data_IF_633358477231
#
_entry.id   IF_633358477231
#
_cell.length_a   1.000
_cell.length_b   1.000
_cell.length_c   1.000
_cell.angle_alpha   90.00
_cell.angle_beta   90.00
_cell.angle_gamma   90.00
#
_symmetry.space_group_name_H-M   'P 1'
#
loop_
_entity.id
_entity.type
_entity.pdbx_description
1 polymer ?
#
# COMPACT_ATOMS: atom_id res chain seq x y z
N UNK A 1 -54.91 -21.18 -37.26
CA UNK A 1 -55.14 -20.06 -36.34
C UNK A 1 -53.87 -19.11 -36.12
N UNK A 2 -53.92 -17.95 -37.31
CA UNK A 2 -52.71 -16.92 -37.12
C UNK A 2 -52.57 -16.13 -35.76
N UNK A 3 -51.94 -16.09 -34.93
CA UNK A 3 -51.45 -15.74 -33.94
C UNK A 3 -51.27 -14.19 -33.92
N UNK A 4 -52.13 -13.67 -33.69
CA UNK A 4 -52.21 -11.96 -34.10
C UNK A 4 -50.65 -11.36 -33.59
N UNK A 5 -49.96 -10.34 -33.98
CA UNK A 5 -48.56 -9.78 -33.91
C UNK A 5 -47.88 -9.67 -32.22
N UNK A 6 -49.53 -9.35 -31.76
CA UNK A 6 -50.03 -8.51 -30.14
C UNK A 6 -49.24 -9.86 -28.97
N UNK A 7 -49.65 -10.94 -29.15
CA UNK A 7 -49.78 -12.06 -28.51
C UNK A 7 -47.86 -13.00 -28.86
N UNK A 8 -48.07 -12.34 -29.86
CA UNK A 8 -46.21 -12.75 -30.19
C UNK A 8 -45.30 -12.07 -29.40
N UNK A 9 -45.47 -10.87 -28.84
CA UNK A 9 -44.56 -9.64 -28.70
C UNK A 9 -44.65 -10.22 -27.35
N UNK A 10 -45.72 -10.02 -26.83
CA UNK A 10 -46.30 -10.42 -24.83
C UNK A 10 -46.10 -11.70 -24.41
N UNK A 11 -45.63 -13.01 -25.10
CA UNK A 11 -45.13 -14.44 -25.18
C UNK A 11 -43.58 -14.02 -25.22
N UNK A 12 -43.02 -13.21 -25.86
CA UNK A 12 -41.55 -13.34 -25.99
C UNK A 12 -41.24 -12.34 -24.80
N UNK A 13 -42.04 -10.95 -24.16
CA UNK A 13 -42.03 -10.56 -23.01
C UNK A 13 -41.73 -11.51 -22.20
N UNK A 14 -43.00 -12.21 -21.50
CA UNK A 14 -43.29 -13.00 -20.49
C UNK A 14 -41.67 -14.14 -20.63
N UNK A 15 -41.73 -14.98 -21.72
CA UNK A 15 -40.32 -15.94 -22.22
C UNK A 15 -38.76 -15.42 -21.49
N UNK A 16 -38.84 -13.58 -22.01
CA UNK A 16 -37.67 -12.89 -21.21
C UNK A 16 -37.66 -12.96 -19.53
N UNK A 17 -38.95 -12.55 -19.19
CA UNK A 17 -38.93 -12.32 -18.00
C UNK A 17 -38.79 -13.65 -17.13
N UNK A 18 -39.08 -14.38 -17.67
CA UNK A 18 -38.88 -15.94 -16.84
C UNK A 18 -37.47 -16.35 -16.96
N UNK A 19 -36.82 -16.20 -17.96
CA UNK A 19 -35.48 -16.25 -18.46
C UNK A 19 -34.64 -15.36 -17.46
N UNK A 20 -34.56 -14.11 -16.92
CA UNK A 20 -34.21 -13.34 -16.33
C UNK A 20 -34.23 -13.74 -14.31
N UNK A 21 -35.31 -14.32 -14.42
CA UNK A 21 -35.99 -14.81 -12.95
C UNK A 21 -35.68 -16.37 -12.53
N UNK A 22 -34.87 -17.16 -13.86
CA UNK A 22 -34.35 -18.01 -13.47
C UNK A 22 -32.98 -18.18 -13.62
N UNK A 23 -31.77 -17.07 -14.57
CA UNK A 23 -30.87 -16.93 -14.41
C UNK A 23 -30.17 -16.17 -12.99
N UNK A 24 -31.10 -15.71 -12.25
CA UNK A 24 -30.58 -14.71 -10.79
C UNK A 24 -30.50 -15.95 -10.07
N UNK A 25 -32.03 -17.08 -10.31
CA UNK A 25 -32.08 -17.85 -8.86
C UNK A 25 -30.87 -18.87 -9.31
N UNK A 26 -30.89 -18.93 -10.44
CA UNK A 26 -29.36 -20.27 -10.62
C UNK A 26 -28.04 -19.68 -10.02
N UNK A 27 -28.05 -18.00 -9.82
CA UNK A 27 -26.67 -17.86 -9.30
C UNK A 27 -26.64 -17.52 -8.20
N UNK A 28 -27.66 -17.52 -7.11
CA UNK A 28 -27.83 -17.35 -5.44
C UNK A 28 -27.69 -19.08 -5.47
N UNK A 29 -28.11 -19.94 -6.06
CA UNK A 29 -27.77 -21.36 -5.28
C UNK A 29 -26.61 -21.44 -5.15
N UNK A 30 -25.40 -20.75 -5.95
CA UNK A 30 -24.02 -20.90 -5.89
C UNK A 30 -23.48 -20.48 -4.73
N UNK A 31 -23.75 -19.26 -3.96
CA UNK A 31 -23.51 -18.30 -2.87
C UNK A 31 -24.18 -19.44 -1.62
N UNK A 32 -25.08 -20.31 -1.62
CA UNK A 32 -25.73 -21.51 -0.38
C UNK A 32 -24.61 -22.31 -0.39
N UNK A 33 -24.09 -22.91 -1.67
CA UNK A 33 -23.00 -23.76 -1.38
C UNK A 33 -21.66 -23.47 -1.09
N UNK A 34 -21.14 -21.94 -0.86
CA UNK A 34 -20.12 -21.95 -0.51
C UNK A 34 -19.93 -21.70 0.74
N UNK A 35 -21.45 -21.61 1.92
CA UNK A 35 -20.93 -21.12 3.02
C UNK A 35 -21.35 -22.70 4.31
N UNK A 36 -21.74 -23.37 3.25
CA UNK A 36 -22.25 -24.53 3.58
C UNK A 36 -20.94 -26.13 3.32
N UNK A 37 -19.74 -24.91 2.73
CA UNK A 37 -18.13 -25.28 3.25
C UNK A 37 -17.22 -25.09 3.90
N UNK A 38 -17.89 -24.25 4.89
CA UNK A 38 -17.35 -23.55 6.38
C UNK A 38 -17.58 -24.79 7.53
N UNK A 39 -17.78 -26.19 7.48
CA UNK A 39 -17.82 -27.21 8.22
C UNK A 39 -17.09 -27.78 8.09
N UNK A 40 -15.79 -27.66 8.62
CA UNK A 40 -14.22 -28.72 8.53
C UNK A 40 -14.78 -29.16 9.91
N UNK A 41 -14.64 -30.63 9.59
CA UNK A 41 -14.99 -31.80 11.02
C UNK A 41 -14.04 -31.44 11.95
N UNK A 42 -15.02 -31.41 13.66
CA UNK A 42 -14.38 -31.50 14.71
C UNK A 42 -14.60 -32.65 14.62
N UNK A 43 -13.49 -33.48 14.60
CA UNK A 43 -13.44 -34.91 15.09
C UNK A 43 -13.49 -34.99 16.48
N UNK A 44 -14.73 -35.95 17.19
CA UNK A 44 -15.41 -35.75 18.02
C UNK A 44 -14.09 -37.03 18.33
N UNK A 45 -12.98 -36.84 19.70
CA UNK A 45 -12.37 -37.64 20.20
C UNK A 45 -13.24 -38.62 21.33
N UNK A 46 -13.17 -39.87 21.17
CA UNK A 46 -14.05 -40.87 21.92
C UNK A 46 -12.93 -40.44 23.07
N UNK A 47 -13.64 -40.20 24.48
CA UNK A 47 -12.99 -39.93 26.12
C UNK A 47 -12.76 -41.41 26.62
N UNK A 48 -11.12 -42.11 26.58
CA UNK A 48 -10.93 -42.84 27.77
C UNK A 48 -9.96 -42.48 28.85
N UNK A 49 -11.00 -42.72 29.94
CA UNK A 49 -9.97 -42.30 30.76
C UNK A 49 -8.57 -42.36 31.24
N UNK A 50 -7.44 -41.51 31.30
CA UNK A 50 -6.74 -41.70 31.67
C UNK A 50 -5.94 -40.55 32.34
N UNK A 51 -4.59 -40.50 33.29
CA UNK A 51 -4.73 -39.53 34.13
C UNK A 51 -4.01 -38.54 33.14
N UNK A 52 -4.41 -36.81 33.94
CA UNK A 52 -3.88 -35.33 32.90
C UNK A 52 -2.41 -35.16 33.02
N UNK A 53 -1.72 -35.14 32.25
CA UNK A 53 -0.52 -34.06 32.11
C UNK A 53 -1.01 -33.32 30.88
N UNK A 54 -1.48 -32.08 31.13
CA UNK A 54 -1.99 -30.97 30.49
C UNK A 54 -1.20 -30.68 29.13
N UNK A 55 -1.06 -31.21 27.84
CA UNK A 55 -0.64 -30.81 26.41
C UNK A 55 -0.72 -29.41 26.78
N UNK A 56 0.56 -28.47 26.54
CA UNK A 56 0.52 -27.53 25.98
C UNK A 56 0.69 -27.42 24.89
N UNK A 57 -0.84 -27.11 24.13
CA UNK A 57 -0.83 -26.88 22.94
C UNK A 57 -0.14 -26.01 21.88
N UNK A 58 1.07 -27.30 21.37
CA UNK A 58 1.96 -26.53 20.35
C UNK A 58 1.18 -25.95 18.99
N UNK A 59 0.26 -24.99 19.43
CA UNK A 59 0.09 -24.51 18.41
C UNK A 59 1.09 -23.76 17.42
N UNK A 60 1.54 -24.03 16.26
CA UNK A 60 2.07 -23.45 14.81
C UNK A 60 1.65 -22.40 14.72
N UNK A 61 2.52 -21.01 15.28
CA UNK A 61 1.98 -19.76 15.09
C UNK A 61 2.20 -19.64 13.61
N UNK A 62 3.23 -19.93 12.89
CA UNK A 62 3.57 -19.92 11.87
C UNK A 62 2.62 -21.09 10.48
N UNK A 63 1.56 -21.49 10.30
CA UNK A 63 0.52 -21.90 10.14
C UNK A 63 -0.94 -21.25 10.33
N UNK A 64 -0.65 -20.34 11.12
CA UNK A 64 -1.83 -19.29 10.93
C UNK A 64 -1.59 -18.47 9.98
N UNK A 65 -2.47 -17.86 8.97
CA UNK A 65 -2.64 -16.68 8.54
C UNK A 65 -3.66 -16.03 8.73
N UNK A 66 -2.27 -15.00 9.46
CA UNK A 66 -3.43 -13.82 10.11
C UNK A 66 -3.19 -12.69 9.59
N UNK A 67 -2.72 -12.82 8.17
CA UNK A 67 -2.56 -11.72 7.25
C UNK A 67 -3.31 -11.96 6.19
N UNK A 68 -4.50 -13.30 6.12
CA UNK A 68 -5.20 -13.40 5.18
C UNK A 68 -4.21 -14.79 4.76
N UNK A 69 -5.05 -15.55 3.85
CA UNK A 69 -4.35 -16.70 2.49
C UNK A 69 -4.44 -15.88 1.12
N UNK A 70 -3.38 -16.14 0.19
CA UNK A 70 -3.84 -15.46 -1.12
C UNK A 70 -3.84 -17.18 -1.12
N UNK A 71 -5.55 -16.78 -1.73
CA UNK A 71 -5.51 -18.06 -2.20
C UNK A 71 -4.90 -18.07 -3.87
N UNK A 72 -4.17 -18.50 -3.94
CA UNK A 72 -3.60 -18.52 -5.19
C UNK A 72 -4.62 -19.25 -6.31
N UNK A 73 -5.30 -18.78 -6.66
CA UNK A 73 -6.03 -18.61 -7.97
C UNK A 73 -5.19 -19.09 -9.33
N UNK A 74 -5.69 -20.25 -8.98
CA UNK A 74 -4.74 -20.67 -10.62
C UNK A 74 -3.26 -20.32 -10.71
N UNK A 75 -2.21 -20.58 -10.51
CA UNK A 75 -1.09 -20.08 -11.34
C UNK A 75 -1.18 -20.65 -13.02
N UNK A 76 -2.28 -19.80 -13.50
CA UNK A 76 -2.18 -19.51 -15.15
C UNK A 76 -0.80 -19.52 -15.51
N UNK A 77 -0.71 -20.95 -16.29
CA UNK A 77 1.00 -21.18 -16.52
C UNK A 77 1.71 -20.13 -16.50
N UNK A 78 2.37 -19.64 -15.06
CA UNK A 78 3.31 -18.74 -15.32
C UNK A 78 4.49 -18.97 -16.41
N UNK A 79 3.95 -18.72 -17.95
CA UNK A 79 4.88 -18.59 -18.95
C UNK A 79 6.24 -18.01 -18.05
N UNK A 80 7.07 -18.49 -18.28
CA UNK A 80 8.35 -18.25 -17.80
C UNK A 80 9.26 -16.93 -18.54
N UNK A 81 8.76 -15.82 -18.59
CA UNK A 81 8.56 -14.46 -18.66
C UNK A 81 9.86 -13.52 -17.98
N UNK A 82 10.55 -13.57 -17.20
CA UNK A 82 11.78 -13.60 -16.54
C UNK A 82 12.77 -13.80 -17.49
N UNK A 83 12.78 -14.27 -18.41
CA UNK A 83 13.79 -14.26 -19.89
C UNK A 83 13.41 -12.94 -20.91
N UNK A 84 12.26 -12.19 -20.40
CA UNK A 84 12.45 -11.24 -21.50
C UNK A 84 13.26 -9.90 -21.61
N UNK A 85 13.88 -9.13 -22.65
CA UNK A 85 14.18 -8.28 -22.80
C UNK A 85 14.01 -7.01 -21.78
N UNK A 86 14.61 -6.42 -21.07
CA UNK A 86 14.35 -5.17 -21.05
C UNK A 86 14.37 -3.70 -21.93
N UNK A 87 13.09 -3.00 -21.76
CA UNK A 87 12.67 -2.37 -22.10
C UNK A 87 13.38 -1.25 -22.75
N UNK A 88 13.37 -0.37 -23.85
CA UNK A 88 14.00 0.64 -24.25
C UNK A 88 13.44 1.72 -24.23
N UNK A 89 12.26 2.16 -24.24
CA UNK A 89 11.58 2.88 -23.66
C UNK A 89 11.54 4.07 -22.85
N UNK A 90 11.33 5.27 -22.72
CA UNK A 90 11.37 6.38 -21.65
C UNK A 90 10.70 6.43 -20.84
N UNK A 91 10.35 5.52 -20.44
CA UNK A 91 8.87 5.42 -19.19
C UNK A 91 9.77 4.65 -17.80
N UNK A 92 9.51 5.26 -16.96
CA UNK A 92 9.47 5.12 -15.56
C UNK A 92 8.64 4.70 -14.85
N UNK A 93 8.53 3.28 -14.51
CA UNK A 93 7.94 2.72 -13.41
C UNK A 93 7.93 3.42 -11.62
N UNK A 94 6.66 4.20 -11.73
CA UNK A 94 6.47 4.80 -10.15
C UNK A 94 5.76 3.95 -9.04
N UNK A 95 4.80 2.89 -9.59
CA UNK A 95 4.09 2.23 -8.61
C UNK A 95 3.50 0.89 -9.73
N UNK A 96 3.10 -0.02 -8.71
CA UNK A 96 2.22 -0.89 -9.24
C UNK A 96 0.68 -1.70 -8.23
N UNK A 97 -0.02 -2.35 -8.64
CA UNK A 97 -0.94 -2.72 -7.83
C UNK A 97 -0.92 -4.33 -8.73
N UNK A 98 -0.85 -5.33 -8.51
CA UNK A 98 -0.72 -6.60 -8.67
C UNK A 98 -2.17 -6.93 -8.33
N UNK A 99 -2.92 -8.20 -9.67
CA UNK A 99 -4.42 -8.12 -9.68
C UNK A 99 -4.43 -9.27 -8.62
N UNK A 100 -5.54 -9.02 -7.67
CA UNK A 100 -5.90 -9.86 -6.52
C UNK A 100 -7.40 -9.89 -6.69
N UNK A 101 -7.93 -10.98 -6.62
CA UNK A 101 -9.69 -10.99 -6.83
C UNK A 101 -10.02 -10.99 -7.63
N UNK A 102 -11.13 -10.03 -8.07
CA UNK A 102 -11.79 -9.07 -9.11
C UNK A 102 -11.45 -7.56 -9.28
N UNK A 103 -9.95 -7.63 -8.89
CA UNK A 103 -9.29 -6.45 -9.18
C UNK A 103 -7.99 -6.52 -10.24
N UNK A 104 -8.45 -6.08 -11.49
CA UNK A 104 -7.89 -6.51 -12.62
C UNK A 104 -6.06 -5.16 -12.02
N UNK A 105 -4.93 -5.99 -12.23
CA UNK A 105 -3.92 -5.08 -12.24
C UNK A 105 -3.58 -3.53 -13.07
N UNK A 106 -2.85 -3.33 -12.23
CA UNK A 106 -2.32 -1.81 -12.77
C UNK A 106 -1.39 -1.07 -12.38
N UNK A 107 -0.81 -0.07 -13.18
CA UNK A 107 0.50 0.52 -12.82
C UNK A 107 0.78 1.96 -13.31
N UNK A 108 1.31 2.76 -12.09
CA UNK A 108 1.44 3.97 -12.17
C UNK A 108 2.45 4.04 -13.12
N UNK A 109 2.70 4.93 -14.43
CA UNK A 109 3.44 5.10 -15.25
C UNK A 109 4.27 6.48 -15.70
N UNK A 110 5.21 6.84 -15.36
CA UNK A 110 5.71 8.66 -15.76
C UNK A 110 6.16 8.05 -17.22
N UNK A 111 6.12 9.55 -18.15
CA UNK A 111 6.39 9.30 -19.42
C UNK A 111 7.66 10.03 -19.98
N UNK A 112 8.01 10.54 -21.28
CA UNK A 112 9.20 11.07 -21.41
C UNK A 112 9.27 12.64 -21.05
N UNK A 113 7.98 12.97 -20.55
CA UNK A 113 7.42 14.28 -20.33
C UNK A 113 7.03 14.68 -19.04
N UNK A 114 7.66 13.39 -18.39
CA UNK A 114 7.28 13.23 -16.59
C UNK A 114 5.49 13.56 -16.01
N UNK A 115 4.61 13.43 -17.14
CA UNK A 115 3.12 12.86 -17.28
C UNK A 115 3.19 11.77 -16.59
N UNK A 116 2.96 11.46 -15.32
CA UNK A 116 2.25 10.48 -14.65
C UNK A 116 1.03 9.53 -14.27
N UNK A 117 0.51 9.06 -14.98
CA UNK A 117 -0.84 8.47 -15.41
C UNK A 117 -1.05 6.85 -15.08
N UNK A 118 -2.07 6.76 -14.55
CA UNK A 118 -2.75 4.91 -14.27
C UNK A 118 -2.80 4.17 -15.36
N UNK A 119 -2.46 3.16 -15.76
CA UNK A 119 -2.75 2.12 -16.85
C UNK A 119 -3.22 0.63 -15.87
N UNK A 120 -4.53 0.07 -16.70
CA UNK A 120 -4.71 -1.17 -16.68
C UNK A 120 -4.23 -2.14 -17.24
N UNK A 121 -3.98 -3.58 -17.23
CA UNK A 121 -3.70 -4.92 -17.79
C UNK A 121 -4.94 -4.19 -18.92
N UNK A 122 -3.94 -4.13 -20.19
CA UNK A 122 -4.65 -4.17 -21.90
C UNK A 122 -4.45 -2.67 -22.62
N UNK A 123 -4.23 -1.48 -21.64
CA UNK A 123 -4.49 -0.69 -21.78
C UNK A 123 -2.65 0.37 -22.53
N UNK A 124 -2.96 1.33 -23.60
CA UNK A 124 -2.09 1.47 -24.49
C UNK A 124 -0.84 2.92 -23.70
N UNK A 125 0.04 2.48 -23.10
CA UNK A 125 1.03 3.26 -23.01
C UNK A 125 1.74 3.88 -23.54
N UNK A 126 2.08 5.41 -23.56
CA UNK A 126 2.97 6.11 -24.46
C UNK A 126 4.21 5.10 -24.93
N UNK A 127 4.32 5.78 -26.10
CA UNK A 127 5.46 5.18 -27.04
C UNK A 127 4.92 3.84 -27.62
N UNK A 128 3.51 3.42 -27.86
CA UNK A 128 2.84 1.96 -28.59
C UNK A 128 3.08 0.80 -27.85
N UNK A 129 3.27 1.21 -26.57
CA UNK A 129 3.07 -0.15 -25.64
C UNK A 129 1.79 -0.30 -25.48
N UNK A 130 1.82 -1.54 -25.09
CA UNK A 130 0.62 -2.39 -24.41
C UNK A 130 0.66 -3.43 -23.04
N UNK A 131 0.08 -2.95 -21.67
CA UNK A 131 0.48 -3.26 -21.02
C UNK A 131 -0.09 -4.33 -20.81
N UNK A 132 0.57 -5.40 -20.83
CA UNK A 132 0.12 -7.00 -20.44
C UNK A 132 0.19 -7.98 -19.55
N UNK A 133 0.72 -7.61 -18.39
CA UNK A 133 0.82 -7.71 -16.96
C UNK A 133 1.97 -6.79 -16.29
N UNK A 134 1.25 -6.93 -14.97
CA UNK A 134 1.73 -6.89 -13.69
C UNK A 134 2.51 -7.39 -12.80
N UNK A 135 3.61 -7.48 -12.20
CA UNK A 135 4.42 -7.94 -11.31
C UNK A 135 4.65 -6.93 -9.91
N UNK A 136 4.66 -7.27 -8.99
CA UNK A 136 5.22 -6.72 -7.71
C UNK A 136 6.42 -5.38 -7.92
N UNK A 137 7.08 -5.92 -8.73
CA UNK A 137 8.72 -5.71 -8.66
C UNK A 137 8.90 -5.17 -10.28
N UNK A 138 8.05 -5.24 -11.24
CA UNK A 138 8.23 -5.17 -12.57
C UNK A 138 6.47 -4.91 -13.18
N UNK A 139 6.84 -4.29 -14.49
CA UNK A 139 5.34 -4.93 -15.31
C UNK A 139 6.29 -5.50 -16.90
N UNK A 140 5.38 -6.13 -17.70
CA UNK A 140 5.32 -6.80 -19.27
C UNK A 140 4.57 -5.60 -19.94
N UNK A 141 5.16 -5.17 -20.95
CA UNK A 141 4.78 -4.32 -21.99
C UNK A 141 4.97 -5.09 -23.29
N UNK A 142 3.89 -4.84 -24.13
CA UNK A 142 4.16 -5.12 -25.54
C UNK A 142 4.44 -4.32 -26.86
N UNK A 143 5.31 -4.11 -27.29
CA UNK A 143 5.60 -3.28 -28.28
C UNK A 143 5.58 -3.86 -29.51
N UNK A 144 5.07 -3.81 -30.51
CA UNK A 144 5.12 -4.11 -32.00
C UNK A 144 5.50 -5.55 -31.97
N UNK A 145 4.45 -6.64 -31.04
CA UNK A 145 4.13 -7.90 -31.30
C UNK A 145 5.47 -8.14 -30.14
N UNK A 146 6.50 -7.57 -29.72
CA UNK A 146 7.59 -7.96 -28.59
C UNK A 146 7.07 -8.11 -27.44
N UNK A 147 7.35 -9.03 -26.48
CA UNK A 147 7.52 -8.79 -24.66
C UNK A 147 8.52 -8.12 -24.62
N UNK A 148 8.73 -6.89 -23.45
CA UNK A 148 9.71 -6.55 -22.84
C UNK A 148 9.46 -5.97 -21.23
N UNK A 149 10.08 -6.11 -20.24
CA UNK A 149 9.92 -5.97 -18.87
C UNK A 149 10.73 -4.01 -18.53
N UNK A 150 9.74 -3.95 -18.03
CA UNK A 150 10.16 -2.20 -17.41
C UNK A 150 10.30 -2.39 -15.72
N UNK A 151 11.39 -2.43 -15.39
CA UNK A 151 11.59 -2.51 -13.90
C UNK A 151 11.41 -0.80 -13.20
N UNK A 152 11.07 -1.21 -11.92
CA UNK A 152 11.03 0.30 -11.09
C UNK A 152 12.70 0.47 -11.15
N UNK A 153 12.52 1.99 -11.25
CA UNK A 153 13.87 3.06 -11.29
C UNK A 153 14.98 2.55 -10.58
N UNK A 154 16.08 2.09 -10.30
CA UNK A 154 17.28 1.99 -9.38
C UNK A 154 16.99 3.39 -8.47
N UNK A 155 16.98 3.12 -7.08
CA UNK A 155 16.94 4.22 -6.29
C UNK A 155 18.61 4.24 -6.04
N UNK A 156 18.91 5.75 -6.13
CA UNK A 156 20.25 5.98 -5.48
C UNK A 156 19.84 6.38 -4.37
N UNK A 157 20.63 5.69 -3.32
CA UNK A 157 20.74 5.87 -1.80
C UNK A 157 20.23 7.04 -1.10
N UNK A 158 20.25 8.27 -1.94
CA UNK A 158 20.60 9.50 -1.25
C UNK A 158 19.29 10.48 -1.31
N UNK A 159 17.99 9.82 -1.99
CA UNK A 159 16.94 11.19 -1.60
C UNK A 159 15.71 9.74 -1.67
N UNK A 160 15.24 9.97 -0.59
CA UNK A 160 13.69 9.77 -1.25
C UNK A 160 12.54 8.92 -0.07
N UNK A 161 13.56 8.26 1.47
CA UNK A 161 12.52 8.12 2.52
C UNK A 161 12.97 8.79 3.33
N UNK A 162 11.97 10.15 3.31
CA UNK A 162 11.25 10.76 4.87
C UNK A 162 10.07 9.73 5.44
N UNK A 163 10.29 9.09 6.18
CA UNK A 163 9.12 8.64 7.18
C UNK A 163 9.51 9.57 8.03
N UNK A 164 7.50 9.89 7.80
CA UNK A 164 7.00 10.91 8.74
C UNK A 164 6.76 10.27 9.42
N UNK A 165 7.52 9.54 10.23
CA UNK A 165 7.66 8.72 11.81
C UNK A 165 6.72 10.20 12.56
N UNK A 166 5.32 9.83 12.34
CA UNK A 166 4.46 10.15 13.45
C UNK A 166 5.53 10.73 15.11
N UNK A 167 5.36 11.50 15.14
CA UNK A 167 6.82 11.61 16.28
C UNK A 167 5.24 11.80 17.76
N UNK A 168 5.06 10.75 17.95
CA UNK A 168 4.50 10.21 19.04
C UNK A 168 5.61 9.46 19.88
N UNK A 169 6.76 9.52 20.08
CA UNK A 169 8.14 9.61 21.14
C UNK A 169 8.12 10.57 21.57
N UNK A 170 7.90 11.18 22.65
CA UNK A 170 8.29 12.23 23.74
C UNK A 170 9.40 10.72 25.06
N UNK A 171 10.27 11.51 24.85
CA UNK A 171 11.54 11.28 25.93
C UNK A 171 10.92 11.02 26.86
N UNK A 172 10.21 9.72 27.49
CA UNK A 172 10.17 9.09 28.77
C UNK A 172 11.24 9.77 29.49
N UNK A 173 11.34 10.50 31.27
CA UNK A 173 12.02 11.02 31.58
C UNK A 173 12.76 9.95 32.40
N UNK A 174 13.67 9.26 32.30
CA UNK A 174 14.80 8.49 32.88
C UNK A 174 14.70 9.57 34.48
N UNK A 175 14.22 8.31 35.57
CA UNK A 175 14.26 8.77 36.67
C UNK A 175 15.85 8.27 37.30
N UNK A 176 16.65 9.15 37.59
CA UNK A 176 17.77 9.08 38.61
C UNK A 176 17.38 9.98 40.11
N UNK A 177 17.80 9.21 40.94
CA UNK A 177 17.65 9.80 42.25
C UNK A 177 19.06 10.78 42.07
N UNK A 178 18.65 11.41 43.57
CA UNK A 178 19.83 12.94 44.04
C UNK A 178 20.61 12.65 44.16
N UNK A 179 21.85 12.29 43.80
CA UNK A 179 23.25 12.33 44.73
C UNK A 179 23.31 14.15 44.81
N UNK A 180 24.09 14.27 46.07
CA UNK A 180 24.08 15.35 46.63
C UNK A 180 25.59 16.22 45.90
N UNK A 181 26.38 17.70 46.20
CA UNK A 181 27.35 18.19 45.58
C UNK A 181 28.27 17.88 46.36
N UNK A 182 29.15 17.52 45.11
CA UNK A 182 30.46 17.42 45.53
C UNK A 182 31.12 18.35 44.98
N UNK A 183 32.81 19.25 45.43
CA UNK A 183 32.81 20.02 45.00
C UNK A 183 33.62 20.23 43.65
N UNK A 184 33.95 21.30 43.02
CA UNK A 184 35.15 21.09 41.50
C UNK A 184 36.26 21.29 42.13
N UNK A 185 37.58 21.31 41.22
CA UNK A 185 38.27 21.10 40.95
C UNK A 185 38.63 21.51 39.17
N UNK A 186 39.07 23.46 38.96
CA UNK A 186 39.23 23.48 37.76
C UNK A 186 40.71 23.58 37.19
N UNK A 187 40.67 22.81 36.19
CA UNK A 187 41.80 24.05 35.68
C UNK A 187 42.07 23.94 34.06
N UNK A 188 42.30 24.43 33.35
CA UNK A 188 42.17 24.86 31.67
C UNK A 188 43.51 23.88 30.91
N UNK A 189 42.39 24.42 29.46
CA UNK A 189 43.65 24.34 28.23
C UNK A 189 43.14 24.61 27.18
N UNK A 190 43.40 25.92 26.45
CA UNK A 190 43.24 26.63 24.92
C UNK A 190 43.61 26.21 23.88
N UNK A 191 43.26 26.10 22.82
CA UNK A 191 43.59 25.84 21.61
C UNK A 191 42.12 26.55 20.34
N UNK A 192 42.96 27.52 19.57
CA UNK A 192 41.71 28.34 18.90
C UNK A 192 41.02 27.80 17.50
N UNK A 193 40.45 28.86 16.38
CA UNK A 193 39.00 28.13 15.81
C UNK A 193 39.38 28.26 14.76
N UNK A 194 37.93 28.64 13.56
CA UNK A 194 37.51 29.54 12.73
C UNK A 194 36.55 29.73 12.94
N UNK A 195 36.15 31.36 12.52
CA UNK A 195 34.92 31.86 11.42
C UNK A 195 33.56 31.85 12.07
N UNK A 196 34.16 33.08 12.98
CA UNK A 196 32.86 34.11 13.22
C UNK A 196 33.14 35.58 12.20
N UNK A 197 31.94 35.28 11.31
CA UNK A 197 31.46 36.32 9.89
C UNK A 197 30.51 36.62 10.54
N UNK A 198 29.39 36.14 10.25
CA UNK A 198 27.81 36.17 10.21
C UNK A 198 27.21 36.17 11.25
N UNK A 199 26.99 36.06 12.84
CA UNK A 199 26.36 35.58 13.84
C UNK A 199 25.60 36.65 14.19
N UNK A 200 24.18 37.46 14.37
CA UNK A 200 24.15 38.32 14.99
C UNK A 200 24.24 38.06 16.09
N UNK A 201 24.89 39.26 16.58
CA UNK A 201 25.02 39.31 18.44
C UNK A 201 24.15 39.21 19.58
N UNK A 202 23.73 38.66 20.70
CA UNK A 202 22.68 38.78 21.20
C UNK A 202 21.76 39.47 21.35
N UNK A 203 22.62 40.89 21.44
CA UNK A 203 21.71 41.68 21.95
C UNK A 203 20.98 42.49 20.50
N UNK A 204 21.01 42.39 19.05
CA UNK A 204 20.45 42.38 18.31
C UNK A 204 19.61 41.44 18.10
N UNK A 205 19.41 40.00 18.79
CA UNK A 205 18.55 39.45 18.47
C UNK A 205 16.75 40.00 19.55
N UNK A 206 17.66 40.45 20.52
CA UNK A 206 16.82 40.31 21.84
C UNK A 206 15.99 42.10 21.29
N UNK A 207 16.89 42.92 20.73
CA UNK A 207 16.19 44.29 20.03
C UNK A 207 15.31 43.59 18.68
N UNK A 208 15.46 42.40 18.31
CA UNK A 208 14.45 42.73 17.10
C UNK A 208 13.18 41.93 17.28
N UNK A 209 13.40 41.05 18.59
CA UNK A 209 12.26 40.25 19.41
C UNK A 209 11.31 41.29 20.20
N UNK A 210 11.74 42.49 20.90
CA UNK A 210 11.35 43.37 21.52
C UNK A 210 9.93 43.94 19.83
N UNK A 211 10.94 44.22 18.95
CA UNK A 211 10.03 45.03 18.01
C UNK A 211 8.69 44.04 17.59
N UNK A 212 9.25 42.65 17.46
CA UNK A 212 8.02 41.71 16.83
C UNK A 212 6.92 41.26 17.90
N UNK A 213 7.37 41.82 19.49
CA UNK A 213 6.47 41.70 19.85
C UNK A 213 5.62 43.24 20.44
N UNK A 214 5.85 44.57 20.05
CA UNK A 214 5.14 45.39 19.86
C UNK A 214 4.51 45.64 18.60
N UNK A 215 4.97 44.87 18.06
CA UNK A 215 3.96 44.57 16.52
C UNK A 215 2.41 43.89 16.94
N UNK A 216 2.88 42.98 17.27
CA UNK A 216 1.98 41.91 17.79
C UNK A 216 0.71 42.45 18.79
N UNK A 217 1.49 43.58 20.01
CA UNK A 217 0.47 43.84 21.38
C UNK A 217 -0.41 45.15 20.27
N UNK A 218 -0.24 45.90 19.50
CA UNK A 218 -0.82 46.37 18.63
C UNK A 218 -1.65 46.19 17.47
N UNK A 219 -1.50 44.62 16.55
CA UNK A 219 -2.21 44.06 16.26
C UNK A 219 -3.43 43.55 17.03
N UNK A 220 -3.23 43.63 18.67
CA UNK A 220 -3.99 42.66 19.67
C UNK A 220 -5.07 43.97 19.70
N UNK A 221 -4.91 45.04 20.13
CA UNK A 221 -5.56 46.20 19.79
C UNK A 221 -6.61 47.04 19.36
N UNK A 222 -5.92 46.45 17.85
CA UNK A 222 -6.86 47.70 16.66
C UNK A 222 -7.48 46.06 15.63
N UNK A 223 -7.57 45.13 16.29
CA UNK A 223 -8.02 44.00 15.50
C UNK A 223 -9.41 43.12 16.28
N UNK A 224 -10.54 44.21 17.02
CA UNK A 224 -11.19 43.54 17.46
C UNK A 224 -12.25 44.59 17.07
#
# INVERSE_FOLDING_TARGET
MRLDSKHLITAAALALAAIMLASTVWQAWGVWQQESAEGGVIAAVSMGSAPAQRPVPQIALFSLQLFGSTQANNPGVQQNTENLPETNLQLTLRGVLAAAGDFAGSALIEDDRNNTDAFLVGDTLPGNATLRSVYPERIIIERSGKLENLYFPEIDSRSGFSVVANEAQSPEPAYTPPAGPQPALSQPDLSEPPSAANAPTDKQRRDEIRERLEQLRHSLRNGG
#
